data_IF_785735974248
#
_entry.id   IF_785735974248
#
_cell.length_a   1.000
_cell.length_b   1.000
_cell.length_c   1.000
_cell.angle_alpha   90.00
_cell.angle_beta   90.00
_cell.angle_gamma   90.00
#
_symmetry.space_group_name_H-M   'P 1'
#
loop_
_entity.id
_entity.type
_entity.pdbx_description
1 polymer ?
#
# COMPACT_ATOMS: atom_id res chain seq x y z
N UNK A 1 -17.10 -26.97 -16.31
CA UNK A 1 -17.66 -26.30 -15.28
C UNK A 1 -17.49 -24.68 -15.69
N UNK A 2 -18.68 -23.91 -16.08
CA UNK A 2 -18.57 -22.31 -15.68
C UNK A 2 -18.72 -22.16 -14.71
N UNK A 3 -17.15 -21.19 -14.43
CA UNK A 3 -16.43 -20.14 -13.43
C UNK A 3 -18.04 -19.56 -13.40
N UNK A 4 -18.71 -19.55 -12.23
CA UNK A 4 -19.63 -18.82 -11.90
C UNK A 4 -19.10 -17.35 -11.76
N UNK A 5 -19.51 -16.13 -12.18
CA UNK A 5 -18.86 -14.98 -12.02
C UNK A 5 -19.48 -14.26 -10.73
N UNK A 6 -17.79 -13.84 -10.73
CA UNK A 6 -17.75 -13.23 -9.13
C UNK A 6 -19.18 -12.68 -8.56
N UNK A 7 -19.68 -12.16 -8.94
CA UNK A 7 -21.09 -11.22 -8.59
C UNK A 7 -21.94 -11.77 -7.61
N UNK A 8 -21.82 -13.25 -7.64
CA UNK A 8 -23.24 -13.97 -6.23
C UNK A 8 -22.45 -13.69 -5.30
N UNK A 9 -20.88 -13.31 -4.45
CA UNK A 9 -21.03 -13.41 -3.40
C UNK A 9 -21.19 -11.95 -2.52
N UNK A 10 -21.78 -11.24 -3.71
CA UNK A 10 -21.64 -9.32 -3.18
C UNK A 10 -23.38 -9.18 -3.13
N UNK A 11 -24.25 -10.41 -3.91
CA UNK A 11 -25.99 -9.45 -3.66
C UNK A 11 -26.19 -9.93 -2.41
N UNK A 12 -25.78 -10.12 -1.20
CA UNK A 12 -26.16 -10.35 0.09
C UNK A 12 -26.01 -8.51 0.28
N UNK A 13 -26.51 -7.77 0.69
CA UNK A 13 -26.36 -6.57 0.98
C UNK A 13 -26.20 -6.19 2.66
N UNK A 14 -24.86 -6.91 2.54
CA UNK A 14 -24.22 -6.99 3.61
C UNK A 14 -23.10 -5.75 4.14
N UNK A 15 -23.13 -5.63 5.59
CA UNK A 15 -22.47 -4.23 6.00
C UNK A 15 -21.13 -3.47 4.96
N UNK A 16 -20.17 -4.77 4.60
CA UNK A 16 -19.55 -4.23 3.52
C UNK A 16 -20.12 -3.66 2.48
N UNK A 17 -20.62 -4.04 1.59
CA UNK A 17 -21.28 -3.56 0.01
C UNK A 17 -21.67 -1.91 0.23
N UNK A 18 -22.59 -1.97 1.10
CA UNK A 18 -22.41 -0.41 1.66
C UNK A 18 -22.02 0.58 2.46
N UNK A 19 -20.59 -0.25 2.36
CA UNK A 19 -19.30 0.87 2.51
C UNK A 19 -18.52 0.73 1.50
N UNK A 20 -18.12 -0.16 0.77
CA UNK A 20 -17.39 -0.01 -0.34
C UNK A 20 -18.08 0.70 -1.68
N UNK A 21 -19.54 0.02 -2.07
CA UNK A 21 -19.89 0.83 -3.49
C UNK A 21 -19.88 1.86 -3.60
N UNK A 22 -20.01 3.13 -2.26
CA UNK A 22 -20.08 4.60 -3.07
C UNK A 22 -18.49 4.57 -3.00
N UNK A 23 -17.41 4.35 -2.43
CA UNK A 23 -16.05 4.16 -2.99
C UNK A 23 -15.63 3.72 -4.49
N UNK A 24 -16.24 2.26 -4.74
CA UNK A 24 -16.38 2.33 -5.94
C UNK A 24 -17.12 2.68 -7.27
N UNK A 25 -17.92 3.53 -6.94
CA UNK A 25 -18.79 4.61 -7.72
C UNK A 25 -18.01 5.95 -7.80
N UNK A 26 -17.49 6.39 -6.90
CA UNK A 26 -16.57 7.83 -7.16
C UNK A 26 -15.15 7.01 -7.69
N UNK A 27 -14.41 5.86 -7.48
CA UNK A 27 -13.44 5.77 -7.78
C UNK A 27 -14.01 5.56 -9.91
N UNK A 28 -14.85 4.71 -9.95
CA UNK A 28 -15.17 4.11 -11.43
C UNK A 28 -15.51 5.94 -12.20
N UNK A 29 -15.85 6.80 -11.25
CA UNK A 29 -16.18 8.42 -12.10
C UNK A 29 -15.10 9.14 -11.88
N UNK A 30 -14.14 9.09 -11.18
CA UNK A 30 -12.93 9.67 -11.33
C UNK A 30 -11.84 8.97 -12.46
N UNK A 31 -11.80 7.73 -12.49
CA UNK A 31 -11.26 7.07 -13.59
C UNK A 31 -11.84 7.27 -15.03
N UNK A 32 -12.91 7.16 -15.08
CA UNK A 32 -13.91 7.93 -16.28
C UNK A 32 -13.15 9.05 -17.10
N UNK A 33 -13.72 10.01 -15.58
CA UNK A 33 -12.79 11.60 -15.86
C UNK A 33 -11.48 11.78 -16.33
N UNK A 34 -10.60 10.56 -15.96
CA UNK A 34 -8.79 10.93 -15.66
C UNK A 34 -8.71 9.88 -16.93
N UNK A 35 -9.67 9.26 -17.59
CA UNK A 35 -9.64 8.63 -19.04
C UNK A 35 -9.77 9.89 -20.08
N UNK A 36 -10.77 10.18 -20.14
CA UNK A 36 -11.61 11.21 -20.78
C UNK A 36 -10.38 12.15 -20.92
N UNK A 37 -9.59 12.88 -19.72
CA UNK A 37 -8.60 13.78 -19.80
C UNK A 37 -7.42 13.38 -20.74
N UNK A 38 -6.87 12.02 -20.89
CA UNK A 38 -6.05 11.08 -21.72
C UNK A 38 -6.37 11.28 -22.75
N UNK A 39 -7.24 11.12 -22.91
CA UNK A 39 -8.54 11.04 -24.45
C UNK A 39 -8.27 12.54 -25.18
N UNK A 40 -8.34 13.63 -24.57
CA UNK A 40 -8.14 15.21 -24.46
C UNK A 40 -7.14 15.05 -24.86
N UNK A 41 -5.66 14.82 -24.50
CA UNK A 41 -4.58 15.03 -24.41
C UNK A 41 -4.05 14.26 -25.89
N UNK A 42 -5.02 13.55 -26.40
CA UNK A 42 -4.50 12.59 -27.70
C UNK A 42 -3.82 11.24 -27.76
N UNK A 43 -3.67 11.19 -26.36
CA UNK A 43 -3.44 9.77 -25.89
C UNK A 43 -4.18 8.65 -24.69
N UNK A 44 -5.20 8.25 -25.45
CA UNK A 44 -6.23 7.47 -24.48
C UNK A 44 -6.26 6.09 -24.18
N UNK A 45 -5.61 6.22 -22.98
CA UNK A 45 -4.90 5.17 -22.30
C UNK A 45 -5.78 4.86 -20.68
N UNK A 46 -6.38 3.47 -20.62
CA UNK A 46 -6.63 3.53 -19.07
C UNK A 46 -5.44 3.12 -18.28
N UNK A 47 -4.19 2.65 -18.47
CA UNK A 47 -3.06 2.52 -18.00
C UNK A 47 -2.71 4.14 -17.36
N UNK A 48 -2.99 5.06 -18.11
CA UNK A 48 -2.34 6.38 -17.82
C UNK A 48 -3.07 7.01 -16.46
N UNK A 49 -4.69 6.51 -16.70
CA UNK A 49 -5.87 6.79 -16.03
C UNK A 49 -5.45 6.37 -14.32
N UNK A 50 -5.15 5.02 -14.38
CA UNK A 50 -4.73 4.19 -13.18
C UNK A 50 -3.73 5.03 -12.33
N UNK A 51 -2.93 5.21 -13.56
CA UNK A 51 -1.38 6.27 -12.33
C UNK A 51 -2.10 7.41 -11.83
N UNK A 52 -2.57 7.95 -12.70
CA UNK A 52 -3.01 9.49 -12.46
C UNK A 52 -4.13 9.28 -11.50
N UNK A 53 -5.28 8.69 -11.46
CA UNK A 53 -5.56 7.95 -10.13
C UNK A 53 -4.80 7.68 -9.06
N UNK A 54 -4.15 6.88 -9.23
CA UNK A 54 -3.45 6.25 -7.76
C UNK A 54 -2.57 7.75 -6.85
N UNK A 55 -2.18 8.55 -7.95
CA UNK A 55 -1.10 9.88 -7.81
C UNK A 55 -1.99 10.83 -6.64
N UNK A 56 -3.31 10.79 -7.35
CA UNK A 56 -4.13 11.48 -6.69
C UNK A 56 -4.63 11.03 -5.49
N UNK A 57 -5.34 10.18 -5.61
CA UNK A 57 -5.20 9.26 -3.63
C UNK A 57 -4.09 9.74 -3.43
N UNK A 58 -3.22 9.48 -3.47
CA UNK A 58 -2.33 9.75 -2.89
C UNK A 58 -1.40 11.09 -2.40
N UNK A 59 -1.67 11.70 -2.86
CA UNK A 59 -1.74 13.80 -3.12
C UNK A 59 -3.03 13.72 -1.79
N UNK A 60 -4.02 13.15 -2.05
CA UNK A 60 -5.33 13.96 -1.10
C UNK A 60 -4.72 13.02 0.61
N UNK A 61 -4.24 12.02 0.58
CA UNK A 61 -3.92 11.06 1.49
C UNK A 61 -2.73 11.79 2.26
N UNK A 62 -1.93 12.38 1.35
CA UNK A 62 -0.81 12.95 1.87
C UNK A 62 0.03 13.52 3.54
N UNK A 63 -1.34 14.53 3.51
CA UNK A 63 -1.18 14.82 5.07
C UNK A 63 -1.16 13.68 6.37
N UNK A 64 -2.19 13.07 5.71
CA UNK A 64 -1.89 11.28 6.52
C UNK A 64 -1.08 10.88 6.34
N UNK A 65 -0.70 10.27 5.62
CA UNK A 65 0.54 9.89 5.33
C UNK A 65 1.98 10.48 5.96
N UNK A 66 2.18 11.36 5.99
CA UNK A 66 3.08 12.24 6.63
C UNK A 66 3.15 11.87 8.06
N UNK A 67 1.88 12.64 8.81
CA UNK A 67 1.64 12.05 9.95
C UNK A 67 2.14 10.26 10.60
N UNK A 68 1.64 9.41 9.82
CA UNK A 68 2.10 8.17 9.96
C UNK A 68 3.77 7.45 10.00
N UNK A 69 4.05 8.47 8.52
CA UNK A 69 5.55 8.36 8.38
C UNK A 69 6.44 8.97 9.57
N UNK A 70 6.23 9.81 10.14
CA UNK A 70 6.45 10.84 11.15
C UNK A 70 6.52 10.05 13.25
N UNK A 71 5.34 9.27 12.90
CA UNK A 71 5.04 8.56 14.26
C UNK A 71 5.74 6.54 13.77
N UNK A 72 6.08 6.37 12.69
CA UNK A 72 7.24 5.53 12.10
C UNK A 72 8.66 5.65 12.55
N UNK A 73 9.44 6.96 12.79
CA UNK A 73 9.97 7.11 12.76
C UNK A 73 10.43 7.18 14.33
N UNK A 74 9.31 7.73 15.27
CA UNK A 74 9.61 8.11 16.37
C UNK A 74 9.68 6.05 16.92
N UNK A 75 8.68 5.59 16.56
CA UNK A 75 9.60 4.13 16.56
C UNK A 75 10.31 3.78 16.46
N UNK A 76 10.56 3.34 15.27
CA UNK A 76 12.54 3.31 14.79
C UNK A 76 13.35 3.75 15.86
N UNK A 77 13.22 4.92 16.66
CA UNK A 77 14.17 5.68 17.42
C UNK A 77 14.19 5.23 19.09
N UNK A 78 12.82 4.59 18.99
CA UNK A 78 13.33 3.77 20.07
C UNK A 78 13.47 2.01 20.13
N UNK A 79 12.91 1.72 18.92
CA UNK A 79 13.89 -0.02 19.06
C UNK A 79 14.60 -0.69 19.49
N UNK A 80 16.16 0.31 19.87
CA UNK A 80 17.22 -0.33 20.56
C UNK A 80 16.90 -0.26 22.13
N UNK A 81 15.90 0.89 22.60
CA UNK A 81 15.76 0.50 24.00
C UNK A 81 14.88 -0.54 24.23
N UNK A 82 13.47 -0.84 23.16
CA UNK A 82 12.55 -2.08 23.28
C UNK A 82 13.24 -3.24 23.45
N UNK A 83 14.16 -3.42 22.24
CA UNK A 83 15.08 -4.52 22.39
C UNK A 83 15.45 -4.99 23.74
N UNK A 84 16.50 -3.99 24.48
CA UNK A 84 16.98 -3.91 25.59
C UNK A 84 15.83 -4.52 26.75
N UNK A 85 14.68 -4.15 26.43
CA UNK A 85 13.80 -4.12 27.59
C UNK A 85 13.33 -5.18 27.64
N UNK A 86 12.93 -6.12 25.91
CA UNK A 86 12.78 -7.28 25.92
C UNK A 86 13.69 -8.43 26.50
N UNK A 87 14.93 -8.03 26.10
CA UNK A 87 16.33 -8.86 26.66
C UNK A 87 16.03 -8.89 27.94
N UNK A 88 15.68 -7.96 29.14
CA UNK A 88 16.51 -7.45 30.29
C UNK A 88 14.74 -8.45 30.74
N UNK A 89 13.78 -8.15 30.42
CA UNK A 89 12.62 -9.31 30.91
C UNK A 89 11.74 -10.67 30.34
N UNK A 90 13.05 -10.72 29.87
CA UNK A 90 12.04 -12.26 29.13
C UNK A 90 11.72 -13.23 29.45
N UNK A 91 12.26 -13.46 30.61
CA UNK A 91 11.13 -14.34 31.42
C UNK A 91 10.09 -13.89 32.04
N UNK A 92 10.09 -12.63 32.35
CA UNK A 92 8.67 -12.20 32.63
C UNK A 92 7.86 -11.03 31.48
N UNK A 93 7.07 -11.90 31.11
CA UNK A 93 6.31 -11.39 30.34
C UNK A 93 4.86 -9.75 30.58
N UNK A 94 4.69 -10.20 31.65
CA UNK A 94 3.88 -8.98 32.35
C UNK A 94 4.70 -7.94 32.36
N UNK A 95 5.73 -7.88 33.19
CA UNK A 95 6.49 -6.90 33.14
C UNK A 95 7.04 -6.68 32.49
N UNK A 96 7.57 -7.10 31.29
CA UNK A 96 8.29 -6.74 29.92
C UNK A 96 6.89 -5.71 29.47
N UNK A 97 5.79 -6.02 29.14
CA UNK A 97 4.60 -5.41 28.67
C UNK A 97 4.23 -4.01 29.04
N UNK A 98 4.46 -3.92 30.53
CA UNK A 98 4.36 -2.55 31.27
C UNK A 98 5.35 -2.08 31.05
N UNK A 99 6.53 -2.63 31.04
CA UNK A 99 7.82 -1.51 30.61
C UNK A 99 7.88 -1.10 29.46
N UNK A 100 7.67 -1.57 28.43
CA UNK A 100 7.23 -1.35 26.65
C UNK A 100 6.28 -0.12 26.62
N UNK A 101 4.98 -0.31 27.58
CA UNK A 101 4.20 0.62 27.84
C UNK A 101 4.31 1.85 28.42
N UNK A 102 5.14 2.12 29.36
CA UNK A 102 6.01 3.30 30.05
C UNK A 102 7.25 3.52 29.03
N UNK A 103 7.74 2.88 28.21
CA UNK A 103 8.43 3.37 27.30
C UNK A 103 8.33 4.17 25.91
N UNK A 104 7.06 3.97 25.72
CA UNK A 104 5.80 4.68 24.52
C UNK A 104 5.33 6.17 24.94
N UNK A 105 4.58 5.72 26.44
CA UNK A 105 4.29 6.90 26.78
C UNK A 105 5.15 8.05 26.91
N UNK A 106 6.73 7.31 27.64
CA UNK A 106 7.44 8.69 27.56
C UNK A 106 7.99 9.46 26.72
N UNK A 107 8.04 8.11 25.59
CA UNK A 107 8.73 9.03 24.19
C UNK A 107 7.95 9.84 23.08
N UNK A 108 6.55 9.11 23.98
CA UNK A 108 5.12 9.81 22.63
C UNK A 108 4.86 9.13 21.48
N UNK A 109 5.69 8.14 21.54
CA UNK A 109 5.29 6.87 20.29
C UNK A 109 4.24 5.87 20.84
N UNK A 110 3.40 5.89 19.15
CA UNK A 110 1.95 4.82 19.33
C UNK A 110 2.32 3.47 18.57
N UNK A 111 2.45 2.50 19.60
CA UNK A 111 3.02 0.68 18.73
C UNK A 111 1.82 0.98 17.81
N UNK A 112 0.72 1.46 17.50
CA UNK A 112 -0.43 1.22 16.72
C UNK A 112 -0.14 1.75 15.38
N UNK A 113 0.27 2.88 15.33
CA UNK A 113 1.12 3.28 14.19
C UNK A 113 1.83 2.71 13.10
N UNK A 114 2.44 1.07 13.38
CA UNK A 114 2.57 0.50 12.19
C UNK A 114 1.48 -0.05 11.56
N UNK A 115 0.70 -0.14 11.84
CA UNK A 115 -0.67 -0.98 11.28
C UNK A 115 -1.00 0.08 10.54
N UNK A 116 -1.32 1.70 10.96
CA UNK A 116 -2.23 2.36 10.84
C UNK A 116 -2.23 2.32 8.88
N UNK A 117 -1.11 2.32 8.18
CA UNK A 117 -1.16 2.69 6.99
C UNK A 117 -1.92 1.29 6.04
N UNK A 118 -1.80 0.65 7.14
CA UNK A 118 -2.59 -1.09 6.50
C UNK A 118 -4.04 -0.81 5.97
N UNK A 119 -4.89 -0.29 7.86
CA UNK A 119 -5.90 0.38 7.71
C UNK A 119 -6.57 0.76 6.99
N UNK A 120 -5.90 2.04 6.37
CA UNK A 120 -6.14 3.42 5.78
C UNK A 120 -6.42 2.33 3.93
N UNK A 121 -5.16 1.81 4.21
CA UNK A 121 -4.95 1.31 2.42
C UNK A 121 -5.88 0.01 2.01
N UNK A 122 -6.47 -0.72 3.06
CA UNK A 122 -7.32 -1.97 3.05
C UNK A 122 -9.05 -1.45 2.13
N UNK A 123 -9.49 -0.19 2.86
CA UNK A 123 -10.62 0.45 1.83
C UNK A 123 -10.25 1.02 0.49
N UNK A 124 -9.31 1.05 0.57
CA UNK A 124 -8.89 1.87 -1.02
C UNK A 124 -8.12 0.57 -2.01
N UNK A 125 -7.41 -0.43 -1.54
CA UNK A 125 -7.34 -2.03 -2.04
C UNK A 125 -8.45 -2.42 -2.50
N UNK A 126 -9.60 -2.43 -1.72
CA UNK A 126 -10.90 -2.88 -1.95
C UNK A 126 -11.86 -2.32 -2.95
N UNK A 127 -12.03 -0.79 -2.69
CA UNK A 127 -12.06 0.24 -4.09
C UNK A 127 -11.58 -0.28 -4.98
N UNK A 128 -10.48 0.10 -5.44
CA UNK A 128 -9.47 -0.82 -6.80
C UNK A 128 -9.86 -1.32 -7.33
N UNK A 129 -10.08 -2.99 -6.05
CA UNK A 129 -10.08 -4.37 -6.74
C UNK A 129 -11.55 -4.09 -7.12
N UNK A 130 -12.27 -3.50 -7.20
CA UNK A 130 -14.11 -3.49 -7.12
C UNK A 130 -13.96 -3.05 -8.63
N UNK A 131 -13.50 -1.73 -8.56
CA UNK A 131 -13.37 -0.53 -9.64
C UNK A 131 -12.79 -1.71 -10.87
N UNK A 132 -11.77 -1.69 -10.89
CA UNK A 132 -10.63 -2.69 -11.68
C UNK A 132 -11.81 -3.55 -12.24
N UNK A 133 -11.99 -4.81 -11.62
CA UNK A 133 -12.52 -5.75 -12.14
C UNK A 133 -13.73 -5.50 -12.82
N UNK A 134 -14.25 -5.22 -12.30
CA UNK A 134 -15.99 -4.98 -12.93
C UNK A 134 -16.47 -3.57 -13.59
N UNK A 135 -15.02 -2.55 -13.95
CA UNK A 135 -15.06 -1.79 -14.99
C UNK A 135 -15.27 -2.18 -16.23
N UNK A 136 -16.19 -1.36 -16.94
CA UNK A 136 -16.60 -1.70 -18.35
C UNK A 136 -15.76 -0.94 -19.15
N UNK A 137 -14.23 -1.59 -20.04
CA UNK A 137 -13.80 -0.58 -20.92
C UNK A 137 -14.16 -0.24 -22.16
N UNK A 138 -15.63 -0.43 -22.35
CA UNK A 138 -15.90 -0.15 -24.20
C UNK A 138 -15.70 -0.93 -24.94
N UNK A 139 -15.84 -2.10 -24.89
CA UNK A 139 -15.64 -3.60 -25.59
C UNK A 139 -14.25 -3.56 -26.42
N UNK A 140 -13.54 -2.73 -26.14
CA UNK A 140 -11.94 -3.01 -26.74
C UNK A 140 -10.79 -3.43 -25.43
N UNK A 141 -10.30 -4.20 -25.43
CA UNK A 141 -9.02 -4.77 -24.36
C UNK A 141 -8.25 -3.45 -24.40
N UNK A 142 -8.39 -2.78 -22.95
CA UNK A 142 -7.46 -1.97 -22.47
C UNK A 142 -5.71 -1.93 -22.78
N UNK A 143 -5.16 -2.15 -23.43
CA UNK A 143 -3.88 -2.19 -23.79
C UNK A 143 -3.01 -1.20 -22.95
N UNK A 144 -1.98 -1.37 -22.27
CA UNK A 144 -0.97 -0.76 -21.84
C UNK A 144 0.24 -0.63 -21.90
N UNK A 145 1.15 -0.20 -22.64
CA UNK A 145 2.82 -0.47 -22.53
C UNK A 145 2.90 -2.35 -23.68
N UNK A 146 3.42 -3.24 -22.50
CA UNK A 146 3.78 -4.35 -23.20
C UNK A 146 2.19 -5.11 -22.84
N UNK A 147 1.38 -4.69 -21.67
CA UNK A 147 -0.04 -5.18 -21.20
C UNK A 147 -1.15 -5.71 -22.61
N UNK A 148 -1.39 -6.28 -23.11
CA UNK A 148 -2.25 -6.66 -24.00
C UNK A 148 -3.44 -6.04 -23.72
N UNK A 149 -3.81 -6.39 -22.40
CA UNK A 149 -4.99 -6.40 -21.66
C UNK A 149 -4.90 -6.10 -20.15
N UNK A 150 -5.42 -4.92 -19.50
CA UNK A 150 -5.13 -4.66 -17.95
C UNK A 150 -6.10 -5.64 -17.08
N UNK A 151 -7.47 -6.02 -17.64
CA UNK A 151 -8.67 -6.78 -16.95
C UNK A 151 -7.82 -8.33 -16.96
N UNK A 152 -6.77 -9.02 -17.40
CA UNK A 152 -6.21 -9.57 -17.04
C UNK A 152 -4.54 -10.08 -16.92
N UNK A 153 -4.50 -11.18 -15.94
CA UNK A 153 -2.86 -11.23 -15.75
C UNK A 153 -2.14 -10.88 -16.71
N UNK A 154 -0.53 -10.05 -16.33
CA UNK A 154 0.49 -9.89 -16.80
C UNK A 154 1.09 -11.10 -17.47
N UNK A 155 1.10 -11.20 -19.02
CA UNK A 155 1.48 -12.74 -20.01
C UNK A 155 3.12 -12.39 -19.28
N UNK A 156 3.80 -10.91 -19.28
CA UNK A 156 5.53 -11.32 -19.03
C UNK A 156 5.94 -11.41 -17.84
N UNK A 157 4.92 -11.79 -17.00
CA UNK A 157 5.55 -11.87 -15.27
C UNK A 157 6.12 -10.56 -15.02
N UNK A 158 6.26 -9.26 -15.49
CA UNK A 158 7.09 -8.29 -15.68
C UNK A 158 6.39 -7.32 -13.97
N UNK A 159 4.91 -7.08 -14.27
CA UNK A 159 4.68 -6.69 -12.96
C UNK A 159 4.49 -7.65 -12.17
N UNK A 160 4.54 -8.63 -11.60
CA UNK A 160 4.52 -9.31 -10.22
C UNK A 160 5.55 -9.17 -9.87
N UNK A 161 6.74 -9.35 -10.96
CA UNK A 161 8.37 -8.79 -10.21
C UNK A 161 7.97 -8.10 -9.67
N UNK A 162 7.64 -6.89 -10.58
CA UNK A 162 7.93 -5.28 -10.37
C UNK A 162 6.98 -4.76 -8.95
N UNK A 163 6.07 -5.79 -8.45
CA UNK A 163 5.46 -5.57 -7.44
C UNK A 163 5.97 -5.97 -6.75
N UNK A 164 6.97 -7.46 -6.16
CA UNK A 164 7.86 -7.83 -5.33
C UNK A 164 8.97 -6.82 -4.78
N UNK A 165 9.53 -6.27 -6.21
CA UNK A 165 10.61 -5.34 -6.13
C UNK A 165 10.48 -4.06 -5.37
N UNK A 166 9.45 -3.40 -6.00
CA UNK A 166 8.84 -2.41 -5.28
C UNK A 166 8.41 -2.32 -3.96
N UNK A 167 8.07 -2.94 -3.64
CA UNK A 167 7.49 -3.75 -1.98
C UNK A 167 8.58 -3.95 -1.00
N UNK A 168 9.51 -4.89 -1.50
CA UNK A 168 10.87 -4.93 -0.67
C UNK A 168 11.27 -3.64 -0.27
N UNK A 169 11.45 -2.93 -1.28
CA UNK A 169 12.27 -2.01 -1.78
C UNK A 169 11.45 -0.70 -0.40
N UNK A 170 10.31 -0.51 -0.63
CA UNK A 170 9.19 0.39 0.55
C UNK A 170 9.45 -0.73 2.11
N UNK A 171 9.34 -1.65 2.24
CA UNK A 171 9.80 -1.70 3.41
C UNK A 171 11.32 -1.82 3.68
N UNK A 172 11.80 -1.95 2.80
CA UNK A 172 13.72 -1.79 3.33
C UNK A 172 13.97 -0.17 3.61
N UNK A 173 12.87 0.64 3.20
CA UNK A 173 13.20 2.08 3.17
C UNK A 173 12.52 2.32 4.80
N UNK A 174 11.63 1.76 5.53
CA UNK A 174 10.80 1.67 6.28
C UNK A 174 11.23 1.23 7.70
N UNK A 175 12.26 -0.14 7.58
CA UNK A 175 13.36 -0.82 8.39
C UNK A 175 14.26 0.13 8.64
N UNK A 176 15.01 0.28 9.86
CA UNK A 176 16.29 0.11 10.25
C UNK A 176 16.84 -0.99 10.52
N UNK A 177 17.57 -1.46 9.37
CA UNK A 177 17.77 -3.16 9.45
C UNK A 177 18.76 -3.80 10.04
N UNK A 178 19.42 -3.09 10.90
CA UNK A 178 20.40 -3.07 12.26
C UNK A 178 19.92 -4.10 12.93
N UNK A 179 18.78 -3.26 13.53
CA UNK A 179 18.17 -3.76 14.99
C UNK A 179 16.87 -4.59 14.51
N UNK A 180 15.75 -5.07 13.28
CA UNK A 180 15.16 -6.14 13.13
C UNK A 180 15.43 -7.19 13.88
N UNK A 181 14.30 -7.08 14.49
CA UNK A 181 13.57 -8.57 15.27
C UNK A 181 13.80 -9.61 14.20
N UNK A 182 13.63 -10.81 14.44
CA UNK A 182 13.52 -12.13 13.56
C UNK A 182 12.32 -11.94 13.21
N UNK A 183 11.50 -11.63 13.34
CA UNK A 183 10.01 -11.56 13.29
C UNK A 183 9.64 -10.41 11.92
N UNK A 184 10.43 -9.31 12.05
CA UNK A 184 10.07 -8.24 11.62
C UNK A 184 11.04 -8.65 10.49
N UNK A 185 12.21 -9.36 10.77
CA UNK A 185 13.15 -9.90 9.13
C UNK A 185 12.31 -10.84 7.60
N UNK A 186 11.63 -11.46 8.89
CA UNK A 186 10.70 -12.77 8.15
C UNK A 186 9.47 -12.15 7.36
N UNK A 187 8.97 -11.18 7.79
CA UNK A 187 7.89 -10.15 7.31
C UNK A 187 8.85 -9.47 5.78
N UNK A 188 9.53 -8.74 6.22
CA UNK A 188 10.26 -8.23 4.82
C UNK A 188 10.68 -8.82 4.03
N UNK A 189 10.85 -10.22 4.38
CA UNK A 189 11.57 -11.36 3.30
C UNK A 189 10.12 -12.06 2.84
N UNK A 190 9.46 -12.29 3.76
CA UNK A 190 7.80 -13.32 3.21
C UNK A 190 6.80 -12.40 2.30
N UNK A 191 6.73 -11.10 2.37
CA UNK A 191 5.55 -10.77 2.39
C UNK A 191 5.91 -9.91 0.90
N UNK A 192 7.17 -9.25 0.63
CA UNK A 192 7.09 -8.81 -0.82
C UNK A 192 7.13 -10.20 -1.56
N UNK A 193 7.40 -11.19 -1.74
CA UNK A 193 7.68 -12.94 -2.28
C UNK A 193 6.06 -13.44 -2.51
N UNK A 194 5.54 -12.71 -0.71
CA UNK A 194 4.17 -13.61 -1.35
C UNK A 194 3.35 -12.22 -1.91
N UNK A 195 3.36 -11.01 -1.98
CA UNK A 195 2.63 -10.30 -2.77
C UNK A 195 3.17 -9.95 -4.21
N UNK A 196 4.23 -10.77 -4.71
CA UNK A 196 4.76 -11.10 -6.26
C UNK A 196 3.76 -11.86 -6.82
N UNK A 197 3.92 -13.51 -5.93
CA UNK A 197 3.12 -14.31 -6.23
C UNK A 197 2.13 -14.60 -5.76
N UNK A 198 0.90 -13.66 -5.47
CA UNK A 198 -0.23 -13.26 -5.39
C UNK A 198 -0.52 -12.32 -7.17
N UNK A 199 0.14 -11.78 -6.93
CA UNK A 199 0.21 -10.95 -7.63
C UNK A 199 -0.11 -11.28 -9.84
N UNK A 200 0.56 -12.79 -9.52
CA UNK A 200 0.47 -13.64 -10.83
C UNK A 200 -1.07 -13.68 -11.39
N UNK A 201 -2.30 -13.83 -10.21
CA UNK A 201 -3.16 -14.32 -10.89
C UNK A 201 -4.02 -12.78 -10.82
N UNK A 202 -3.54 -11.63 -10.30
CA UNK A 202 -4.24 -10.64 -10.54
C UNK A 202 -4.18 -9.91 -11.42
N UNK A 203 -5.39 -8.71 -12.33
CA UNK A 203 -5.79 -8.53 -13.24
C UNK A 203 -4.30 -7.23 -13.00
N UNK A 204 -3.64 -7.18 -14.52
CA UNK A 204 -2.77 -6.29 -14.41
C UNK A 204 -3.15 -4.91 -13.85
N UNK A 205 -4.03 -4.54 -14.23
CA UNK A 205 -4.52 -3.14 -13.96
C UNK A 205 -4.35 -2.46 -12.36
N UNK A 206 -4.94 -3.79 -11.45
CA UNK A 206 -4.60 -3.78 -10.15
C UNK A 206 -2.89 -3.71 -9.66
N UNK A 207 -2.14 -4.82 -10.54
CA UNK A 207 -0.87 -4.66 -10.48
C UNK A 207 -0.03 -3.78 -10.73
N UNK A 208 -0.49 -3.12 -11.36
CA UNK A 208 -0.19 -1.78 -11.99
C UNK A 208 -0.27 -0.32 -10.71
N UNK A 209 -1.84 -0.42 -10.23
CA UNK A 209 -1.84 0.45 -9.27
C UNK A 209 -1.20 -0.03 -8.37
N UNK A 210 -0.64 -1.22 -7.66
CA UNK A 210 0.13 -1.50 -6.26
C UNK A 210 1.61 -1.02 -6.50
N UNK A 211 2.05 -1.29 -7.61
CA UNK A 211 3.14 -0.85 -7.83
C UNK A 211 3.46 0.68 -8.21
N UNK A 212 2.13 1.34 -8.89
CA UNK A 212 2.69 2.50 -8.73
C UNK A 212 2.51 3.65 -7.39
N UNK A 213 1.48 2.59 -6.64
CA UNK A 213 1.21 3.08 -5.30
C UNK A 213 3.23 2.97 -4.17
N UNK A 214 3.43 1.80 -4.58
CA UNK A 214 4.74 1.75 -3.79
C UNK A 214 5.62 2.96 -4.00
N UNK A 215 6.34 3.27 -5.52
CA UNK A 215 6.95 4.18 -6.01
C UNK A 215 6.44 5.51 -5.37
N UNK A 216 5.37 6.28 -5.73
CA UNK A 216 4.77 7.23 -4.67
C UNK A 216 5.00 6.86 -3.56
N UNK A 217 4.86 5.98 -2.64
CA UNK A 217 5.18 5.94 -1.31
C UNK A 217 7.16 6.06 -0.93
N UNK A 218 7.71 5.35 -1.56
CA UNK A 218 9.37 5.30 -2.06
C UNK A 218 9.46 7.06 -2.14
N UNK A 219 9.23 7.27 -3.06
CA UNK A 219 9.62 8.84 -3.21
C UNK A 219 8.92 10.19 -1.96
N UNK A 220 7.90 9.87 -1.43
CA UNK A 220 7.10 10.53 -0.44
C UNK A 220 7.76 10.01 1.30
N UNK A 221 8.56 8.80 1.37
CA UNK A 221 9.07 8.73 2.48
C UNK A 221 10.96 9.50 2.11
N UNK A 222 11.61 9.35 1.10
CA UNK A 222 12.51 9.62 0.88
C UNK A 222 12.54 11.52 1.17
N UNK A 223 11.20 12.10 0.11
CA UNK A 223 11.62 13.45 0.91
C UNK A 223 11.35 13.49 2.22
N UNK A 224 10.55 12.85 2.92
CA UNK A 224 9.89 13.27 4.29
C UNK A 224 11.35 13.01 5.12
N UNK A 225 12.25 12.22 4.82
CA UNK A 225 13.58 11.47 5.18
C UNK A 225 14.21 12.55 5.45
N UNK A 226 14.61 13.48 3.68
CA UNK A 226 15.33 14.59 3.66
C UNK A 226 14.89 16.15 4.70
N UNK A 227 13.89 16.36 4.87
CA UNK A 227 13.25 17.13 5.75
C UNK A 227 13.46 16.78 7.06
N UNK A 228 13.85 15.65 7.59
CA UNK A 228 14.08 15.91 8.94
C UNK A 228 15.74 15.61 9.48
N UNK A 229 16.10 15.36 8.10
CA UNK A 229 17.26 15.34 8.60
C UNK A 229 18.28 16.78 8.53
N UNK A 230 17.54 17.58 7.44
CA UNK A 230 17.74 19.39 7.81
C UNK A 230 17.38 20.02 8.58
N UNK A 231 16.11 19.50 9.75
CA UNK A 231 16.02 19.95 10.84
C UNK A 231 16.68 19.57 12.16
N UNK A 232 17.97 18.18 12.17
CA UNK A 232 18.76 18.10 12.72
C UNK A 232 20.01 19.16 12.90
N UNK A 233 20.81 19.18 11.49
CA UNK A 233 21.83 20.26 11.38
C UNK A 233 21.14 21.49 11.69
N UNK A 234 20.33 21.90 11.77
CA UNK A 234 19.76 23.40 11.89
C UNK A 234 19.65 23.65 13.27
N UNK A 235 19.88 22.88 14.08
CA UNK A 235 19.61 22.91 15.55
C UNK A 235 21.09 22.34 16.76
#
# INVERSE_FOLDING_TARGET
MPLTKGSDFLEEPGFFSGIFEPIEKLMNAVLTALYSLTEMLGVPSYGLAIILLTILIKVLVYPLTKKQLQSMKAMQRIQPQMKKLQEKYKDNPQVMQKKLMELYQKEGANPMSGCLPMLIQMPILMGMYYTLFNFDYGGAPPSFLWLPNLSEPDPTYALPFLSAATTFLQQKMMSNTSEANQQMKIMMTVMPLFIGWISLSFPAGLVLYWVTMNIVQIIQQWWTNRQSDDKKEAV
#
